data_IF_759995642104
#
_entry.id   IF_759995642104
#
_cell.length_a   1.000
_cell.length_b   1.000
_cell.length_c   1.000
_cell.angle_alpha   90.00
_cell.angle_beta   90.00
_cell.angle_gamma   90.00
#
_symmetry.space_group_name_H-M   'P 1'
#
loop_
_entity.id
_entity.type
_entity.pdbx_description
1 polymer ?
#
# COMPACT_ATOMS: atom_id res chain seq x y z
N UNK A 1 -29.21 -21.86 -10.66
CA UNK A 1 -28.46 -21.95 -9.30
C UNK A 1 -28.66 -20.49 -8.81
N UNK A 2 -28.48 -20.39 -7.14
CA UNK A 2 -28.68 -19.37 -6.73
C UNK A 2 -26.70 -18.32 -6.82
N UNK A 3 -27.30 -17.19 -7.61
CA UNK A 3 -25.93 -16.37 -7.42
C UNK A 3 -24.93 -16.97 -6.36
N UNK A 4 -23.93 -17.79 -6.46
CA UNK A 4 -22.82 -17.62 -6.11
C UNK A 4 -22.73 -15.71 -5.51
N UNK A 5 -22.53 -15.07 -4.05
CA UNK A 5 -22.08 -14.33 -4.10
C UNK A 5 -20.55 -14.05 -4.44
N UNK A 6 -20.35 -13.03 -5.54
CA UNK A 6 -19.21 -12.92 -6.20
C UNK A 6 -18.43 -12.18 -5.12
N UNK A 7 -16.70 -12.37 -5.09
CA UNK A 7 -16.36 -11.84 -4.09
C UNK A 7 -15.95 -10.61 -4.43
N UNK A 8 -15.58 -10.70 -6.01
CA UNK A 8 -15.19 -9.72 -6.54
C UNK A 8 -16.33 -8.67 -7.68
N UNK A 9 -17.23 -8.02 -6.51
CA UNK A 9 -17.55 -6.75 -6.70
C UNK A 9 -16.99 -5.69 -7.06
N UNK A 10 -17.30 -4.93 -8.22
CA UNK A 10 -17.08 -3.36 -8.18
C UNK A 10 -18.28 -2.69 -8.57
N UNK A 11 -18.29 -1.94 -7.05
CA UNK A 11 -19.35 -0.98 -6.58
C UNK A 11 -19.24 0.11 -7.75
N UNK A 12 -18.14 0.95 -8.03
CA UNK A 12 -18.24 1.84 -9.20
C UNK A 12 -17.59 1.26 -10.43
N UNK A 13 -19.18 1.17 -11.08
CA UNK A 13 -18.68 0.95 -12.54
C UNK A 13 -17.77 1.63 -13.20
N UNK A 14 -16.97 1.88 -14.27
CA UNK A 14 -15.99 2.30 -15.23
C UNK A 14 -17.16 2.79 -16.12
N UNK A 15 -17.11 4.27 -16.28
CA UNK A 15 -17.91 4.85 -17.68
C UNK A 15 -17.26 4.60 -18.73
N UNK A 16 -16.44 3.92 -19.19
CA UNK A 16 -15.80 3.97 -20.39
C UNK A 16 -16.52 2.26 -20.65
N UNK A 17 -17.44 2.05 -21.64
CA UNK A 17 -17.69 0.02 -21.55
C UNK A 17 -16.56 -0.37 -22.43
N UNK A 18 -16.40 -2.10 -22.11
CA UNK A 18 -15.76 -2.78 -22.71
C UNK A 18 -15.72 -3.03 -24.02
N UNK A 19 -15.11 -2.47 -25.28
CA UNK A 19 -14.86 -3.34 -26.40
C UNK A 19 -14.27 -3.82 -27.27
N UNK A 20 -13.85 -4.65 -28.41
CA UNK A 20 -13.38 -5.46 -28.76
C UNK A 20 -11.57 -5.08 -28.61
N UNK A 21 -11.40 -3.78 -28.89
CA UNK A 21 -10.12 -3.64 -28.80
C UNK A 21 -9.48 -3.60 -26.91
N UNK A 22 -10.55 -4.05 -26.07
CA UNK A 22 -9.45 -4.41 -24.92
C UNK A 22 -9.01 -5.36 -24.63
N UNK A 23 -7.84 -6.05 -24.11
CA UNK A 23 -7.46 -7.13 -24.15
C UNK A 23 -8.28 -8.24 -23.20
N UNK A 24 -8.63 -9.25 -23.84
CA UNK A 24 -9.44 -10.63 -22.97
C UNK A 24 -10.56 -10.84 -23.37
N UNK A 25 -10.89 -9.34 -24.45
CA UNK A 25 -12.99 -9.04 -24.53
C UNK A 25 -12.92 -10.22 -25.55
N UNK A 26 -13.54 -10.64 -25.71
CA UNK A 26 -14.62 -10.90 -27.28
C UNK A 26 -14.64 -10.17 -28.35
N UNK A 27 -14.54 -10.42 -29.18
CA UNK A 27 -15.42 -9.44 -30.45
C UNK A 27 -16.47 -9.58 -30.21
N UNK A 28 -17.25 -8.39 -30.02
CA UNK A 28 -18.26 -8.33 -30.17
C UNK A 28 -19.02 -6.94 -30.84
N UNK A 29 -20.49 -7.07 -31.25
CA UNK A 29 -20.81 -5.85 -32.29
C UNK A 29 -20.65 -4.68 -31.39
N UNK A 30 -21.03 -4.58 -30.29
CA UNK A 30 -21.41 -3.69 -29.39
C UNK A 30 -21.04 -3.88 -27.87
N UNK A 31 -20.48 -2.14 -27.40
CA UNK A 31 -19.83 -2.50 -26.20
C UNK A 31 -20.47 -2.44 -25.04
N UNK A 32 -20.02 -3.38 -24.14
CA UNK A 32 -20.18 -3.96 -22.90
C UNK A 32 -19.81 -3.00 -21.74
N UNK A 33 -20.63 -2.93 -20.79
CA UNK A 33 -20.49 -2.67 -19.31
C UNK A 33 -19.69 -3.75 -18.70
N UNK A 34 -19.14 -3.11 -18.04
CA UNK A 34 -18.20 -3.88 -16.72
C UNK A 34 -18.86 -4.90 -15.76
N UNK A 35 -19.84 -4.31 -15.47
CA UNK A 35 -20.74 -4.85 -14.65
C UNK A 35 -21.86 -6.15 -14.94
N UNK A 36 -21.75 -5.89 -16.27
CA UNK A 36 -22.85 -7.08 -17.29
C UNK A 36 -21.53 -8.42 -17.72
N UNK A 37 -20.50 -7.98 -17.53
CA UNK A 37 -19.15 -9.07 -18.34
C UNK A 37 -19.87 -10.67 -17.74
N UNK A 38 -20.25 -10.56 -16.06
CA UNK A 38 -20.46 -12.10 -15.39
C UNK A 38 -21.67 -12.30 -16.08
N UNK A 39 -22.32 -11.87 -16.72
CA UNK A 39 -24.06 -12.46 -17.34
C UNK A 39 -23.37 -12.67 -18.73
N UNK A 40 -22.12 -12.34 -19.05
CA UNK A 40 -22.12 -13.32 -20.55
C UNK A 40 -22.36 -14.33 -20.62
N UNK A 41 -21.94 -15.12 -19.72
CA UNK A 41 -21.64 -16.86 -19.11
C UNK A 41 -20.08 -17.79 -20.24
N UNK A 42 -19.17 -16.31 -20.21
CA UNK A 42 -17.64 -16.60 -21.07
C UNK A 42 -17.35 -17.38 -20.06
N UNK A 43 -17.01 -18.68 -20.77
CA UNK A 43 -16.15 -19.78 -19.91
C UNK A 43 -14.68 -20.20 -20.49
N UNK A 44 -13.45 -19.54 -19.74
CA UNK A 44 -12.52 -20.19 -20.49
C UNK A 44 -11.69 -21.29 -20.74
N UNK A 45 -12.08 -21.90 -19.72
CA UNK A 45 -11.85 -23.74 -21.03
C UNK A 45 -12.59 -23.83 -21.96
N UNK A 46 -14.19 -23.28 -21.94
CA UNK A 46 -14.39 -23.24 -23.45
C UNK A 46 -14.01 -22.45 -24.44
N UNK A 47 -12.21 -22.02 -24.42
CA UNK A 47 -12.36 -20.97 -25.10
C UNK A 47 -12.96 -19.75 -25.78
N UNK A 48 -14.66 -19.26 -24.80
CA UNK A 48 -14.81 -17.94 -24.80
C UNK A 48 -14.36 -16.91 -24.97
N UNK A 49 -12.91 -17.32 -24.54
CA UNK A 49 -12.01 -15.36 -24.33
C UNK A 49 -10.98 -15.66 -25.05
N UNK A 50 -10.35 -14.57 -25.63
CA UNK A 50 -9.10 -14.55 -26.36
C UNK A 50 -7.93 -15.32 -25.61
N UNK A 51 -7.17 -15.92 -26.18
CA UNK A 51 -5.80 -16.35 -25.12
C UNK A 51 -4.43 -15.22 -25.80
N UNK A 52 -4.07 -14.90 -24.90
CA UNK A 52 -3.91 -15.51 -23.60
C UNK A 52 -4.85 -14.64 -22.45
N UNK A 53 -5.09 -15.29 -21.59
CA UNK A 53 -6.04 -14.44 -20.85
C UNK A 53 -5.37 -14.57 -19.29
N UNK A 54 -5.92 -13.78 -18.35
CA UNK A 54 -5.41 -13.95 -16.73
C UNK A 54 -6.58 -14.11 -16.31
N UNK A 55 -6.72 -15.12 -15.32
CA UNK A 55 -7.68 -15.12 -14.77
C UNK A 55 -7.84 -15.45 -13.38
N UNK A 56 -8.55 -15.28 -12.64
CA UNK A 56 -8.59 -15.22 -10.94
C UNK A 56 -9.43 -15.97 -10.44
N UNK A 57 -8.86 -17.12 -9.72
CA UNK A 57 -9.47 -17.90 -8.81
C UNK A 57 -10.12 -17.57 -7.56
N UNK A 58 -11.84 -17.16 -7.23
CA UNK A 58 -11.89 -16.76 -6.50
C UNK A 58 -11.60 -17.61 -5.23
N UNK A 59 -11.80 -19.39 -5.45
CA UNK A 59 -11.31 -19.79 -4.25
C UNK A 59 -9.94 -19.27 -3.59
N UNK A 60 -9.08 -18.95 -4.48
CA UNK A 60 -7.82 -18.75 -4.16
C UNK A 60 -7.83 -17.19 -3.54
N UNK A 61 -8.48 -16.29 -4.00
CA UNK A 61 -8.70 -14.92 -3.73
C UNK A 61 -9.57 -14.69 -1.91
N UNK A 62 -10.62 -15.92 -1.86
CA UNK A 62 -10.70 -15.69 -0.78
C UNK A 62 -10.04 -16.77 0.01
N UNK A 63 -9.43 -17.39 0.36
CA UNK A 63 -8.24 -18.05 1.32
C UNK A 63 -7.15 -17.45 1.47
N UNK A 64 -6.96 -16.39 0.72
CA UNK A 64 -5.99 -14.80 0.81
C UNK A 64 -5.94 -14.37 1.85
N UNK A 65 -7.47 -13.83 1.30
CA UNK A 65 -7.88 -12.80 1.93
C UNK A 65 -8.32 -13.02 3.36
N UNK A 66 -8.91 -13.82 3.58
CA UNK A 66 -8.89 -14.70 5.18
C UNK A 66 -7.97 -15.04 5.94
N UNK A 67 -6.81 -15.60 5.25
CA UNK A 67 -5.59 -15.65 5.53
C UNK A 67 -4.40 -14.18 6.32
N UNK A 68 -5.30 -13.54 5.58
CA UNK A 68 -4.07 -12.05 5.73
C UNK A 68 -5.24 -10.90 7.03
N UNK A 69 -6.70 -11.50 6.79
CA UNK A 69 -7.73 -11.19 8.33
C UNK A 69 -7.25 -11.71 9.27
N UNK A 70 -6.85 -12.81 9.54
CA UNK A 70 -6.10 -13.59 10.40
C UNK A 70 -4.87 -13.33 11.45
N UNK A 71 -4.22 -13.13 9.84
CA UNK A 71 -2.79 -12.53 10.43
C UNK A 71 -2.39 -10.78 11.12
N UNK A 72 -3.20 -10.07 10.67
CA UNK A 72 -3.95 -8.63 11.02
C UNK A 72 -3.96 -8.54 12.33
N UNK A 73 -5.31 -9.47 12.60
CA UNK A 73 -6.02 -9.32 13.80
C UNK A 73 -5.09 -9.90 15.00
N UNK A 74 -4.25 -11.05 14.61
CA UNK A 74 -3.40 -12.08 15.41
C UNK A 74 -2.06 -10.29 15.84
N UNK A 75 -1.63 -10.12 14.80
CA UNK A 75 -0.67 -9.31 15.36
C UNK A 75 -0.87 -7.65 15.83
N UNK A 76 -2.20 -7.62 15.41
CA UNK A 76 -2.65 -6.09 15.91
C UNK A 76 -2.02 -4.88 15.21
N UNK A 77 -1.97 -5.15 13.86
CA UNK A 77 -1.38 -4.41 12.68
C UNK A 77 -2.79 -4.01 11.66
N UNK A 78 -2.70 -3.14 11.04
CA UNK A 78 -3.27 -2.98 9.66
C UNK A 78 -2.38 -3.08 8.26
N UNK A 79 -3.21 -2.88 7.66
CA UNK A 79 -2.66 -3.02 6.03
C UNK A 79 -3.50 -1.95 4.92
N UNK A 80 -2.17 -1.15 4.26
CA UNK A 80 -2.46 -0.17 3.25
C UNK A 80 -1.49 -1.43 1.81
N UNK A 81 -2.38 -2.06 1.56
CA UNK A 81 -2.35 -3.48 0.53
C UNK A 81 -1.61 -2.59 -0.71
N UNK A 82 -0.45 -2.74 -1.48
CA UNK A 82 0.13 -2.01 -2.44
C UNK A 82 -0.42 -2.62 -3.61
N UNK A 83 -1.60 -1.62 -4.30
CA UNK A 83 -2.36 -1.54 -5.68
C UNK A 83 -1.67 -1.98 -6.76
N UNK A 84 0.24 -2.01 -7.09
CA UNK A 84 0.41 -1.69 -8.18
C UNK A 84 0.88 -3.10 -8.49
N UNK A 85 0.43 -4.18 -7.75
CA UNK A 85 0.23 -5.47 -7.94
C UNK A 85 -0.33 -6.12 -9.15
N UNK A 86 -1.61 -5.64 -9.06
CA UNK A 86 -2.66 -5.99 -10.36
C UNK A 86 -3.55 -4.54 -10.58
N UNK A 87 -3.64 -3.76 -10.48
CA UNK A 87 -4.03 -2.18 -10.30
C UNK A 87 -5.46 -2.55 -10.89
N UNK A 88 -6.21 -3.30 -10.43
CA UNK A 88 -7.18 -3.61 -10.39
C UNK A 88 -8.34 -3.20 -9.45
N UNK A 89 -9.19 -1.83 -10.06
CA UNK A 89 -10.00 -1.92 -8.28
C UNK A 89 -11.37 -2.83 -7.99
N UNK A 90 -10.89 -3.80 -8.87
CA UNK A 90 -12.33 -4.62 -7.96
C UNK A 90 -11.63 -5.37 -7.11
N UNK A 91 -10.35 -5.73 -7.23
CA UNK A 91 -9.64 -6.42 -6.05
C UNK A 91 -9.10 -4.94 -5.02
N UNK A 92 -8.80 -4.08 -4.72
CA UNK A 92 -8.88 -3.03 -4.19
C UNK A 92 -10.23 -2.61 -3.19
N UNK A 93 -11.85 -2.92 -3.88
CA UNK A 93 -12.73 -3.02 -3.58
C UNK A 93 -13.04 -3.97 -2.29
N UNK A 94 -12.30 -5.37 -2.94
CA UNK A 94 -12.14 -6.44 -1.74
C UNK A 94 -11.45 -6.12 -0.83
N UNK A 95 -10.37 -5.51 -1.01
CA UNK A 95 -9.44 -5.42 0.23
C UNK A 95 -9.65 -3.94 1.06
N UNK A 96 -10.38 -3.54 0.63
CA UNK A 96 -11.52 -2.35 1.72
C UNK A 96 -12.23 -2.96 2.71
N UNK A 97 -12.68 -3.23 1.83
CA UNK A 97 -14.20 -4.58 2.34
C UNK A 97 -13.34 -5.48 3.51
N UNK A 98 -12.70 -5.70 3.46
CA UNK A 98 -11.81 -6.51 4.35
C UNK A 98 -11.11 -5.74 5.02
N UNK A 99 -11.08 -4.55 5.32
CA UNK A 99 -10.28 -3.80 6.39
C UNK A 99 -9.43 -3.04 5.84
N UNK A 100 -8.89 -3.10 5.25
CA UNK A 100 -7.85 -2.47 4.47
C UNK A 100 -7.54 -0.75 4.82
N UNK A 101 -6.89 0.09 5.79
CA UNK A 101 -6.54 1.13 5.82
C UNK A 101 -6.77 1.97 4.86
N UNK A 102 -6.05 1.49 3.82
CA UNK A 102 -5.66 2.72 2.57
C UNK A 102 -5.58 1.64 1.37
N UNK A 103 -5.22 2.10 0.19
CA UNK A 103 -4.62 1.81 -1.01
C UNK A 103 -3.35 2.18 -1.09
N UNK A 104 -2.28 1.44 -1.44
CA UNK A 104 -1.26 2.05 -1.54
C UNK A 104 -0.42 2.19 -2.68
N UNK A 105 -0.13 3.28 -3.29
CA UNK A 105 0.28 3.28 -4.76
C UNK A 105 1.46 3.59 -4.98
N UNK A 106 2.32 4.04 -6.03
CA UNK A 106 3.87 3.99 -5.98
C UNK A 106 4.22 5.12 -7.08
N UNK A 107 2.80 6.00 -7.92
CA UNK A 107 2.77 7.25 -9.11
C UNK A 107 1.64 7.85 -8.64
N UNK A 108 2.12 9.05 -9.15
CA UNK A 108 0.59 10.40 -9.47
C UNK A 108 0.24 9.56 -10.55
N UNK A 109 0.22 8.47 -11.10
CA UNK A 109 -1.02 8.20 -12.54
C UNK A 109 -1.40 6.77 -11.62
N UNK A 110 -1.17 5.82 -10.50
CA UNK A 110 -1.45 5.32 -9.56
C UNK A 110 -2.59 5.77 -8.63
N UNK A 111 -2.07 6.81 -8.36
CA UNK A 111 -3.10 7.52 -7.33
C UNK A 111 -3.78 8.43 -7.89
N UNK A 112 -4.01 9.11 -9.01
CA UNK A 112 -5.33 9.35 -9.90
C UNK A 112 -6.01 8.42 -10.13
N UNK A 113 -6.03 7.08 -11.01
CA UNK A 113 -6.86 5.88 -10.83
C UNK A 113 -7.68 5.53 -9.20
N UNK A 114 -6.40 5.23 -8.45
CA UNK A 114 -7.44 5.06 -7.01
C UNK A 114 -8.19 6.04 -6.71
N UNK A 115 -7.82 7.37 -7.07
CA UNK A 115 -8.70 8.79 -6.89
C UNK A 115 -10.09 8.93 -7.52
N UNK A 116 -9.84 8.35 -8.97
CA UNK A 116 -10.99 8.03 -9.71
C UNK A 116 -12.29 6.86 -8.94
N UNK A 117 -11.42 5.90 -9.04
CA UNK A 117 -12.51 4.62 -8.10
C UNK A 117 -12.79 5.23 -6.51
N UNK A 118 -12.67 6.77 -6.33
CA UNK A 118 -12.91 6.96 -4.98
C UNK A 118 -12.67 6.34 -3.63
N UNK A 119 -11.50 5.71 -3.88
CA UNK A 119 -10.66 5.26 -2.68
C UNK A 119 -10.02 6.28 -1.41
N UNK A 120 -10.70 6.35 -0.46
CA UNK A 120 -10.56 7.72 0.56
C UNK A 120 -9.53 8.01 1.40
N UNK A 121 -8.73 6.63 1.46
CA UNK A 121 -7.19 7.06 1.52
C UNK A 121 -6.55 6.40 0.60
N UNK A 122 -5.15 7.19 0.24
CA UNK A 122 -4.58 6.93 -0.68
C UNK A 122 -2.83 6.77 -0.04
N UNK A 123 -1.95 5.78 -0.14
CA UNK A 123 -0.73 5.56 0.48
C UNK A 123 0.27 5.61 -0.89
N UNK A 124 0.93 6.79 -1.22
CA UNK A 124 2.06 7.05 -1.99
C UNK A 124 3.18 6.20 -1.57
N UNK A 125 3.48 5.04 -0.93
CA UNK A 125 4.93 4.62 -0.52
C UNK A 125 6.25 4.79 -2.07
N UNK A 126 5.97 6.42 -2.13
CA UNK A 126 7.25 6.28 -2.90
C UNK A 126 7.49 7.83 -2.70
N UNK A 127 8.51 8.91 -3.22
CA UNK A 127 8.93 10.07 -2.67
C UNK A 127 7.89 10.73 -4.16
N UNK A 128 7.04 11.50 -3.48
CA UNK A 128 6.19 12.49 -4.55
C UNK A 128 7.54 13.66 -5.47
N UNK A 129 7.94 13.65 -6.53
CA UNK A 129 8.86 14.19 -6.86
C UNK A 129 8.77 14.81 -8.55
N UNK A 130 9.62 15.67 -8.87
CA UNK A 130 9.40 16.03 -9.80
C UNK A 130 7.57 17.15 -10.08
N UNK A 131 8.20 18.33 -10.96
CA UNK A 131 7.14 19.21 -10.94
C UNK A 131 5.34 19.00 -11.39
N UNK A 132 5.56 18.04 -12.72
CA UNK A 132 4.17 17.93 -13.24
C UNK A 132 3.34 16.58 -12.02
N UNK A 133 4.26 15.81 -11.73
CA UNK A 133 3.51 14.93 -10.83
C UNK A 133 2.95 15.28 -9.39
N UNK A 134 3.90 16.43 -8.52
CA UNK A 134 3.31 17.46 -7.71
C UNK A 134 2.09 17.66 -8.35
N UNK A 135 2.09 18.53 -9.30
CA UNK A 135 0.87 19.43 -9.42
C UNK A 135 -0.28 18.64 -10.00
N UNK A 136 -0.36 17.76 -10.46
CA UNK A 136 -1.08 16.43 -11.10
C UNK A 136 -2.14 15.62 -9.31
N UNK A 137 -0.88 15.49 -8.48
CA UNK A 137 -1.70 15.32 -6.84
C UNK A 137 -2.20 16.37 -6.33
N UNK A 138 -1.72 17.21 -6.23
CA UNK A 138 -2.37 18.40 -5.78
C UNK A 138 -3.77 18.89 -6.39
N UNK A 139 -3.67 18.72 -8.00
CA UNK A 139 -4.90 19.42 -8.69
C UNK A 139 -6.18 18.22 -7.96
N UNK A 140 -5.42 16.70 -8.26
CA UNK A 140 -6.35 15.68 -7.45
C UNK A 140 -7.23 16.03 -5.96
N UNK A 141 -6.34 16.43 -5.42
CA UNK A 141 -6.89 16.39 -3.94
C UNK A 141 -7.54 17.94 -3.67
N UNK A 142 -6.68 18.96 -4.65
CA UNK A 142 -8.55 19.65 -4.87
C UNK A 142 -9.56 19.61 -5.27
N UNK A 143 -9.66 18.75 -6.25
CA UNK A 143 -11.20 17.68 -6.85
C UNK A 143 -11.40 16.83 -6.00
N UNK A 144 -10.98 16.06 -5.08
CA UNK A 144 -11.47 15.30 -4.24
C UNK A 144 -10.94 15.68 -2.62
N UNK A 145 -11.75 16.95 -1.91
CA UNK A 145 -11.21 16.90 -0.72
C UNK A 145 -11.78 16.09 0.39
N UNK A 146 -12.08 15.39 0.27
CA UNK A 146 -12.23 13.66 1.04
C UNK A 146 -10.84 12.97 0.85
N UNK A 147 -10.58 12.93 0.12
CA UNK A 147 -9.42 12.16 0.26
C UNK A 147 -8.08 12.57 0.75
N UNK A 148 -7.96 11.45 1.52
CA UNK A 148 -6.80 11.48 2.32
C UNK A 148 -5.44 11.06 2.01
N UNK A 149 -4.17 11.96 1.52
CA UNK A 149 -3.15 11.40 1.02
C UNK A 149 -2.13 11.48 1.42
N UNK A 150 -1.11 10.78 1.53
CA UNK A 150 0.45 10.32 2.49
C UNK A 150 1.38 9.93 1.06
N UNK A 151 2.61 10.60 1.35
CA UNK A 151 3.57 10.20 0.73
C UNK A 151 4.99 10.49 1.56
N UNK A 152 6.11 9.74 0.70
CA UNK A 152 7.28 10.05 1.04
C UNK A 152 8.10 11.42 1.26
N UNK A 153 8.98 11.36 1.78
CA UNK A 153 10.21 12.13 1.54
C UNK A 153 11.11 11.94 2.16
N UNK A 154 11.87 12.31 1.47
CA UNK A 154 13.72 11.68 1.46
C UNK A 154 14.46 12.50 1.27
N UNK A 155 14.67 14.02 1.01
CA UNK A 155 15.77 14.85 0.56
C UNK A 155 14.78 16.45 1.52
N UNK A 156 15.89 17.28 1.58
CA UNK A 156 15.29 18.58 2.03
C UNK A 156 14.74 19.34 0.77
N UNK A 157 15.63 19.05 -0.36
CA UNK A 157 15.22 19.86 -1.81
C UNK A 157 13.52 18.86 -2.05
N UNK A 158 13.04 18.11 -1.45
CA UNK A 158 11.77 17.37 -1.93
C UNK A 158 10.55 18.15 -0.78
N UNK A 159 10.95 18.00 0.51
CA UNK A 159 10.26 19.10 1.75
C UNK A 159 10.10 20.81 0.72
N UNK A 160 10.76 20.91 0.67
CA UNK A 160 10.96 22.50 -0.05
C UNK A 160 10.33 22.35 -1.24
N UNK A 161 9.98 21.48 -2.12
CA UNK A 161 9.30 21.92 -3.37
C UNK A 161 7.75 21.36 -3.15
N UNK A 162 7.87 20.70 -2.33
CA UNK A 162 6.09 20.28 -2.18
C UNK A 162 5.35 21.42 -1.17
N UNK A 163 6.29 21.70 -0.06
CA UNK A 163 5.64 23.15 0.45
C UNK A 163 5.24 24.25 -0.53
N UNK A 164 6.40 24.60 -1.13
CA UNK A 164 6.11 25.37 -1.70
C UNK A 164 4.57 25.27 -2.85
N UNK A 165 4.86 24.35 -3.11
CA UNK A 165 3.63 23.77 -4.42
C UNK A 165 2.41 23.80 -3.53
N UNK A 166 2.50 23.36 -2.20
CA UNK A 166 1.03 23.27 -1.65
C UNK A 166 0.78 24.75 -0.68
N UNK A 167 1.66 25.97 -0.64
CA UNK A 167 1.17 27.05 -0.61
C UNK A 167 0.86 27.95 -1.76
N UNK A 168 1.40 27.77 -3.25
CA UNK A 168 0.91 28.32 -4.24
C UNK A 168 -0.07 27.88 -4.83
N UNK A 169 -0.42 26.19 -4.51
CA UNK A 169 -1.33 25.88 -5.47
C UNK A 169 -3.29 26.57 -4.73
N UNK A 170 -3.00 26.59 -3.76
CA UNK A 170 -4.34 26.66 -3.32
C UNK A 170 -5.34 25.78 -2.62
N UNK A 171 -4.33 24.98 -2.44
CA UNK A 171 -5.11 23.31 -1.98
C UNK A 171 -6.02 23.74 -0.26
N UNK A 172 -5.44 24.41 0.48
CA UNK A 172 -6.32 25.06 1.68
C UNK A 172 -6.08 23.66 2.70
N UNK A 173 -4.84 23.14 2.34
CA UNK A 173 -4.50 22.35 3.87
C UNK A 173 -3.64 21.59 3.69
N UNK A 174 -2.89 20.81 4.90
CA UNK A 174 -1.63 20.70 4.40
C UNK A 174 -1.38 18.84 3.98
N UNK A 175 -0.07 18.77 3.69
CA UNK A 175 -0.23 17.19 2.63
C UNK A 175 0.70 16.71 3.94
N UNK A 176 -0.11 15.42 3.96
CA UNK A 176 0.76 14.41 5.13
C UNK A 176 1.97 13.48 3.83
N UNK A 177 2.94 13.85 5.17
CA UNK A 177 4.24 13.02 4.51
C UNK A 177 4.52 12.40 5.85
N UNK A 178 5.70 10.67 5.60
CA UNK A 178 6.17 10.36 6.10
C UNK A 178 7.54 10.80 5.05
N UNK A 179 8.87 10.52 6.59
CA UNK A 179 9.91 10.54 6.86
C UNK A 179 10.32 8.91 6.67
N UNK A 180 10.91 8.95 5.08
CA UNK A 180 11.86 7.57 4.51
C UNK A 180 13.19 7.34 5.36
N UNK A 181 13.35 6.22 6.14
CA UNK A 181 14.68 6.42 6.86
C UNK A 181 14.80 4.76 5.55
N UNK A 182 16.08 5.37 4.89
CA UNK A 182 17.16 3.96 4.20
C UNK A 182 17.37 3.26 4.99
N UNK A 183 18.49 2.14 4.05
CA UNK A 183 19.01 0.55 4.65
C UNK A 183 20.30 0.91 3.96
N UNK A 184 21.40 0.31 4.47
CA UNK A 184 22.82 0.52 3.96
C UNK A 184 23.08 1.40 3.30
N UNK A 185 23.64 2.48 3.23
CA UNK A 185 24.05 3.79 2.46
C UNK A 185 22.67 4.38 2.11
N UNK A 186 21.72 4.52 2.86
CA UNK A 186 21.01 5.28 3.10
C UNK A 186 21.11 6.28 4.07
N UNK A 187 19.74 6.92 4.33
CA UNK A 187 20.00 8.02 5.70
C UNK A 187 20.01 7.42 6.90
N UNK A 188 21.44 7.40 7.55
CA UNK A 188 21.33 7.74 9.48
C UNK A 188 20.11 7.94 9.56
N UNK A 189 19.58 7.29 11.14
CA UNK A 189 18.32 7.93 11.93
C UNK A 189 18.87 9.78 12.28
N UNK A 190 19.85 10.16 12.69
CA UNK A 190 20.20 11.61 12.43
C UNK A 190 19.84 12.30 10.98
N UNK A 191 19.94 12.02 10.17
CA UNK A 191 19.70 12.42 9.09
C UNK A 191 18.49 12.43 8.63
N UNK A 192 17.23 11.29 9.10
CA UNK A 192 16.38 11.34 8.79
C UNK A 192 15.27 11.98 10.09
N UNK A 193 16.11 12.26 11.13
CA UNK A 193 15.93 13.27 12.11
C UNK A 193 15.31 14.93 11.79
N UNK A 194 16.95 15.33 10.88
CA UNK A 194 16.82 16.35 10.70
C UNK A 194 15.69 16.88 9.62
N UNK A 195 15.42 15.59 8.77
CA UNK A 195 14.20 15.61 7.49
C UNK A 195 13.44 15.95 8.41
N UNK A 196 12.70 14.83 9.42
CA UNK A 196 11.60 15.26 10.26
C UNK A 196 11.46 16.51 10.84
N UNK A 197 12.85 17.28 11.08
CA UNK A 197 12.47 18.49 12.07
C UNK A 197 11.87 19.83 10.95
N UNK A 198 13.32 19.25 9.17
CA UNK A 198 12.55 20.34 8.53
C UNK A 198 10.93 20.30 7.75
N UNK A 199 10.45 18.91 7.71
CA UNK A 199 9.04 18.61 7.53
C UNK A 199 8.12 19.73 8.67
N UNK A 200 8.00 19.78 10.13
CA UNK A 200 7.97 20.12 11.26
C UNK A 200 7.73 21.77 10.91
N UNK A 201 8.86 22.41 10.43
CA UNK A 201 9.32 23.62 9.77
C UNK A 201 8.54 24.42 9.13
N UNK A 202 7.72 23.68 8.00
CA UNK A 202 6.69 23.77 7.24
C UNK A 202 5.27 23.64 7.63
N UNK A 203 4.56 24.12 8.84
CA UNK A 203 3.59 24.16 9.85
C UNK A 203 2.18 24.43 8.62
N UNK A 204 2.40 25.09 7.79
CA UNK A 204 1.22 26.11 6.93
C UNK A 204 1.37 24.71 5.50
N UNK A 205 2.38 24.07 5.13
CA UNK A 205 1.60 23.05 4.10
C UNK A 205 2.37 22.02 4.32
N UNK A 206 3.11 21.01 5.19
CA UNK A 206 3.15 19.90 5.52
C UNK A 206 3.11 19.51 7.15
N UNK A 207 2.50 18.38 7.27
CA UNK A 207 2.52 17.53 8.35
C UNK A 207 3.23 15.97 8.27
N UNK A 208 4.07 16.01 9.24
CA UNK A 208 4.53 14.96 9.58
C UNK A 208 3.53 14.14 9.80
N UNK A 209 3.39 13.08 9.16
CA UNK A 209 2.63 12.02 9.31
C UNK A 209 2.61 11.05 9.84
N UNK A 210 4.68 10.30 9.73
CA UNK A 210 5.09 9.42 10.31
C UNK A 210 6.63 8.62 9.86
N UNK A 211 6.67 7.97 10.41
CA UNK A 211 8.11 7.03 9.93
C UNK A 211 7.60 5.94 8.85
N UNK A 212 8.71 5.89 7.83
CA UNK A 212 8.77 4.58 6.79
C UNK A 212 9.62 4.22 6.27
N UNK A 213 10.26 3.04 6.20
CA UNK A 213 10.87 2.11 5.77
C UNK A 213 10.62 1.14 4.60
N UNK A 214 11.67 0.52 3.94
CA UNK A 214 11.53 -0.83 3.13
C UNK A 214 12.53 -1.34 3.04
N UNK A 215 12.16 -2.75 3.77
CA UNK A 215 13.06 -3.92 3.91
C UNK A 215 13.05 -4.72 2.32
N UNK A 216 12.01 -4.82 1.83
CA UNK A 216 11.64 -5.40 0.34
C UNK A 216 12.84 -5.89 -0.62
N UNK A 217 13.91 -4.49 -0.53
CA UNK A 217 15.25 -4.80 -1.30
C UNK A 217 16.30 -5.82 -1.05
N UNK A 218 15.94 -6.41 0.30
CA UNK A 218 16.90 -6.89 1.01
C UNK A 218 16.30 -8.83 0.28
N UNK A 219 17.39 -9.95 0.28
CA UNK A 219 16.49 -11.02 -0.16
C UNK A 219 16.37 -11.83 0.49
N UNK A 220 15.51 -12.43 0.50
CA UNK A 220 14.04 -12.75 1.08
C UNK A 220 14.11 -14.60 1.43
N UNK A 221 15.56 -14.69 1.43
CA UNK A 221 16.07 -16.35 1.96
C UNK A 221 16.25 -16.77 3.51
N UNK A 222 16.03 -15.74 4.45
CA UNK A 222 15.82 -15.77 5.70
C UNK A 222 17.06 -15.88 6.18
N UNK A 223 18.42 -15.70 5.76
CA UNK A 223 19.92 -15.93 6.29
C UNK A 223 19.97 -15.13 6.90
N UNK A 224 20.54 -15.56 8.20
CA UNK A 224 21.00 -14.70 9.46
C UNK A 224 21.19 -13.56 9.37
N UNK A 225 21.85 -12.92 8.41
CA UNK A 225 22.89 -11.64 8.10
C UNK A 225 21.46 -10.59 7.31
N UNK A 226 20.81 -11.31 6.61
CA UNK A 226 19.32 -10.34 6.42
C UNK A 226 18.33 -10.33 7.35
N UNK A 227 18.34 -11.12 7.82
CA UNK A 227 17.24 -10.92 9.12
C UNK A 227 17.85 -10.05 10.28
N UNK A 228 19.35 -9.75 10.35
CA UNK A 228 20.10 -9.17 11.20
C UNK A 228 20.01 -7.29 10.45
N UNK A 229 19.68 -7.35 9.22
CA UNK A 229 19.68 -5.92 8.52
C UNK A 229 18.37 -5.68 8.35
N UNK A 230 17.19 -6.82 8.44
CA UNK A 230 16.33 -6.30 8.43
C UNK A 230 15.63 -5.68 10.26
N UNK A 231 16.45 -6.11 10.99
CA UNK A 231 16.40 -5.62 12.35
C UNK A 231 16.60 -4.52 12.73
N UNK A 232 18.00 -4.59 12.08
CA UNK A 232 18.63 -2.79 11.85
C UNK A 232 18.23 -1.83 11.83
N UNK A 233 17.31 -2.15 10.14
CA UNK A 233 16.34 -0.71 9.64
C UNK A 233 14.80 -0.38 10.75
N UNK A 234 14.51 -1.71 11.28
CA UNK A 234 13.57 -1.61 11.93
C UNK A 234 13.55 -0.70 13.71
N UNK A 235 14.83 -1.52 14.11
CA UNK A 235 15.08 -0.43 14.85
C UNK A 235 15.52 0.83 14.79
N UNK A 236 16.10 1.20 13.44
CA UNK A 236 16.29 2.32 13.17
C UNK A 236 14.75 3.32 12.99
N UNK A 237 14.45 2.87 12.52
CA UNK A 237 12.90 3.34 12.94
C UNK A 237 12.43 3.35 14.00
N UNK A 238 11.91 2.91 14.50
CA UNK A 238 11.94 2.97 16.41
C UNK A 238 12.15 3.86 16.89
N UNK A 239 13.60 3.85 16.95
CA UNK A 239 15.05 4.96 17.37
C UNK A 239 14.39 6.53 16.64
N UNK A 240 14.24 6.67 15.29
CA UNK A 240 13.48 8.15 14.53
C UNK A 240 12.13 8.52 15.17
N UNK A 241 11.35 7.54 15.01
CA UNK A 241 9.87 7.73 15.47
C UNK A 241 9.73 8.21 17.47
N UNK A 242 10.60 7.66 18.16
CA UNK A 242 10.77 7.98 19.29
C UNK A 242 11.57 9.22 19.44
N UNK A 243 12.18 9.84 18.89
CA UNK A 243 13.22 10.67 19.08
C UNK A 243 12.37 11.82 18.62
N UNK A 244 11.97 11.51 17.35
CA UNK A 244 10.64 12.45 16.70
C UNK A 244 9.16 12.84 17.61
N UNK A 245 9.10 12.24 18.49
CA UNK A 245 7.84 11.91 19.07
C UNK A 245 8.19 13.00 20.53
N UNK A 246 9.54 12.30 20.44
CA UNK A 246 10.40 12.93 22.09
C UNK A 246 10.45 14.66 21.69
N UNK A 247 10.86 15.41 20.57
CA UNK A 247 10.44 16.61 20.18
C UNK A 247 9.27 17.20 19.90
N UNK A 248 8.19 16.50 19.51
CA UNK A 248 7.29 16.82 19.67
C UNK A 248 7.05 17.31 18.20
N UNK A 249 7.47 16.52 17.45
CA UNK A 249 7.88 16.92 15.79
C UNK A 249 6.37 16.43 14.89
N UNK A 250 5.50 15.20 15.81
CA UNK A 250 4.35 14.86 14.87
C UNK A 250 2.74 15.92 15.65
N UNK A 251 3.33 16.74 16.29
CA UNK A 251 1.89 17.78 16.79
C UNK A 251 1.54 16.29 17.95
N UNK A 252 0.07 16.68 17.58
CA UNK A 252 -1.22 16.07 18.79
C UNK A 252 -1.64 14.72 17.84
N UNK A 253 -0.99 14.46 16.64
CA UNK A 253 -1.74 13.12 15.53
C UNK A 253 -1.49 12.19 15.96
N UNK A 254 -2.15 11.01 15.39
CA UNK A 254 -1.71 9.63 15.28
C UNK A 254 -0.47 9.45 14.71
N UNK A 255 0.45 8.68 14.79
CA UNK A 255 1.94 8.48 14.08
C UNK A 255 1.85 7.00 13.37
N UNK A 256 2.21 7.55 12.00
CA UNK A 256 1.76 6.09 11.20
C UNK A 256 3.12 5.66 10.95
N UNK A 257 3.45 4.26 11.28
CA UNK A 257 4.89 3.57 11.41
C UNK A 257 4.68 2.43 10.25
N UNK A 258 5.36 2.73 9.25
CA UNK A 258 5.34 2.13 8.12
C UNK A 258 5.82 1.12 7.38
N UNK A 259 6.34 -0.24 7.18
CA UNK A 259 7.33 -1.05 6.17
C UNK A 259 6.33 -2.34 5.88
N UNK A 260 7.07 -3.40 5.59
CA UNK A 260 6.56 -4.61 5.45
C UNK A 260 5.72 -4.43 4.21
N UNK A 261 7.00 -5.43 2.86
CA UNK A 261 6.74 -5.94 1.83
C UNK A 261 5.87 -7.46 1.75
N UNK A 262 6.50 -8.42 1.32
CA UNK A 262 5.77 -9.31 0.64
C UNK A 262 7.12 -10.64 1.71
N UNK A 263 8.16 -9.88 2.35
CA UNK A 263 8.68 -11.32 2.80
C UNK A 263 9.35 -11.35 4.22
N UNK A 264 8.39 -9.95 5.20
CA UNK A 264 9.33 -9.96 6.30
C UNK A 264 8.09 -8.81 7.03
N UNK A 265 6.94 -9.02 6.74
CA UNK A 265 5.69 -8.39 7.38
C UNK A 265 5.28 -8.95 8.66
N UNK A 266 5.89 -9.97 9.20
CA UNK A 266 5.90 -10.77 10.68
C UNK A 266 6.89 -9.70 11.45
N UNK A 267 7.93 -9.77 10.89
CA UNK A 267 8.99 -9.08 11.91
C UNK A 267 8.87 -7.43 11.90
N UNK A 268 8.12 -6.98 10.80
CA UNK A 268 7.70 -5.35 10.47
C UNK A 268 6.81 -4.96 11.91
N UNK A 269 5.85 -6.25 11.67
CA UNK A 269 4.73 -6.48 12.82
C UNK A 269 4.70 -6.12 14.05
N UNK A 270 5.98 -6.85 14.26
CA UNK A 270 6.44 -7.22 16.26
C UNK A 270 7.33 -5.82 16.37
N UNK A 271 8.11 -5.85 15.51
CA UNK A 271 8.63 -4.72 15.80
C UNK A 271 9.06 -3.31 15.93
N UNK A 272 7.40 -2.93 15.48
CA UNK A 272 6.97 -1.80 14.96
C UNK A 272 5.83 -1.15 15.70
N UNK A 273 5.80 -2.38 16.22
CA UNK A 273 4.17 -2.39 17.26
C UNK A 273 4.80 -2.25 18.81
N UNK A 274 6.57 -2.65 18.90
CA UNK A 274 7.06 -2.42 20.15
C UNK A 274 7.44 -0.95 20.32
N UNK A 275 6.94 -0.09 19.39
CA UNK A 275 7.82 1.24 19.25
C UNK A 275 7.01 1.74 20.81
N UNK A 276 7.72 3.05 21.64
CA UNK A 276 7.01 3.43 22.71
C UNK A 276 7.22 5.16 22.68
N UNK A 277 6.00 5.81 21.94
CA UNK A 277 5.48 7.02 21.52
C UNK A 277 4.41 7.54 23.04
N UNK A 278 4.50 8.70 22.74
CA UNK A 278 3.30 9.83 23.43
C UNK A 278 2.21 9.35 22.87
N UNK A 279 1.99 9.19 21.59
CA UNK A 279 1.33 9.90 20.42
C UNK A 279 0.17 8.18 20.40
N UNK A 280 -0.87 8.23 19.81
CA UNK A 280 -1.44 7.04 19.49
C UNK A 280 -0.32 6.94 18.30
N UNK A 281 -0.16 5.49 17.88
CA UNK A 281 0.28 4.55 17.03
C UNK A 281 -0.28 3.92 15.93
N UNK A 282 0.16 3.98 14.75
CA UNK A 282 -0.57 3.21 13.62
C UNK A 282 0.62 2.57 13.24
N UNK A 283 0.50 0.80 13.31
CA UNK A 283 1.49 0.03 12.40
C UNK A 283 0.88 -0.51 10.88
N UNK A 284 1.25 -0.13 9.61
CA UNK A 284 0.94 -0.39 8.72
C UNK A 284 1.67 -1.15 7.97
N UNK A 285 1.29 -2.39 7.42
CA UNK A 285 2.34 -3.38 6.87
C UNK A 285 1.59 -2.86 4.99
N UNK A 286 2.14 -2.85 4.23
CA UNK A 286 2.12 -2.90 2.48
C UNK A 286 2.02 -3.95 1.91
N UNK A 287 1.90 -5.56 2.31
CA UNK A 287 1.94 -6.67 1.21
C UNK A 287 0.84 -6.65 0.48
N UNK A 288 1.31 -6.27 -0.79
CA UNK A 288 -0.23 -6.36 -1.86
C UNK A 288 -0.10 -7.80 -2.82
N UNK A 289 0.91 -8.47 -2.81
CA UNK A 289 1.15 -9.44 -3.41
C UNK A 289 0.34 -10.70 -2.45
N UNK A 290 -0.05 -10.70 -1.70
CA UNK A 290 -0.74 -11.38 -0.81
C UNK A 290 -1.69 -12.32 -1.79
N UNK A 291 -2.78 -11.51 -2.38
CA UNK A 291 -4.01 -11.47 -2.47
C UNK A 291 -4.35 -12.28 -3.55
N UNK A 292 -3.13 -12.12 -4.62
CA UNK A 292 -3.47 -13.19 -5.63
C UNK A 292 -1.80 -14.28 -6.04
N UNK A 293 -1.36 -14.07 -4.82
CA UNK A 293 0.18 -14.92 -4.52
C UNK A 293 0.96 -15.72 -5.35
N UNK A 294 2.02 -15.95 -5.87
CA UNK A 294 2.08 -16.36 -6.75
C UNK A 294 3.33 -17.85 -6.67
N UNK A 295 3.98 -18.44 -7.12
CA UNK A 295 4.34 -19.56 -7.84
C UNK A 295 5.25 -20.06 -6.95
N UNK A 296 6.26 -19.21 -6.94
CA UNK A 296 8.05 -18.75 -6.83
C UNK A 296 8.14 -17.89 -5.13
N UNK A 297 8.44 -16.57 -5.26
CA UNK A 297 8.79 -15.95 -4.51
C UNK A 297 7.91 -15.97 -3.31
N UNK A 298 6.81 -16.14 -3.58
CA UNK A 298 5.80 -15.87 -2.50
C UNK A 298 5.55 -17.30 -1.89
N UNK A 299 5.92 -18.42 -2.41
CA UNK A 299 6.21 -19.45 -1.84
C UNK A 299 7.04 -19.84 -0.90
N UNK A 300 8.38 -19.17 -1.45
CA UNK A 300 9.34 -18.91 -0.19
C UNK A 300 10.07 -18.23 0.74
N UNK A 301 9.25 -16.91 0.52
CA UNK A 301 8.87 -16.09 1.41
C UNK A 301 7.61 -16.86 2.73
N UNK A 302 6.74 -17.37 2.04
CA UNK A 302 5.54 -17.83 2.76
C UNK A 302 6.17 -19.22 3.98
N UNK A 303 6.88 -19.79 3.20
CA UNK A 303 8.25 -21.07 3.71
C UNK A 303 8.46 -20.57 5.17
N UNK A 304 9.83 -19.01 4.52
CA UNK A 304 10.81 -18.60 5.41
C UNK A 304 9.88 -18.12 6.46
N UNK A 305 8.82 -17.43 6.69
CA UNK A 305 7.82 -17.09 7.40
C UNK A 305 7.74 -18.22 8.23
N UNK A 306 6.84 -19.07 7.79
CA UNK A 306 6.38 -20.02 9.19
C UNK A 306 7.46 -20.96 9.54
N UNK A 307 8.78 -21.04 9.00
CA UNK A 307 9.36 -21.48 9.92
C UNK A 307 10.25 -20.23 10.78
N UNK A 308 10.00 -19.16 10.69
CA UNK A 308 10.41 -17.71 11.93
C UNK A 308 9.38 -17.88 12.64
N UNK A 309 7.61 -17.97 12.55
CA UNK A 309 6.67 -17.65 13.36
C UNK A 309 6.13 -19.33 13.00
N UNK A 310 6.24 -20.55 13.97
CA UNK A 310 5.11 -21.16 14.04
C UNK A 310 3.70 -20.97 14.11
N UNK A 311 3.33 -20.40 14.73
CA UNK A 311 1.85 -19.99 15.20
C UNK A 311 1.21 -19.32 13.32
N UNK A 312 2.06 -18.80 12.59
CA UNK A 312 1.33 -18.85 11.55
C UNK A 312 1.02 -19.44 10.63
N UNK A 313 2.30 -20.74 10.46
CA UNK A 313 2.35 -21.92 10.05
C UNK A 313 0.68 -22.91 9.90
N UNK A 314 -0.09 -22.52 11.41
CA UNK A 314 -1.40 -23.13 11.68
C UNK A 314 -2.07 -22.35 11.15
N UNK A 315 -2.04 -20.79 10.86
CA UNK A 315 -3.30 -20.30 10.40
C UNK A 315 -3.91 -20.49 9.17
N UNK A 316 -3.18 -21.54 8.09
CA UNK A 316 -3.67 -21.53 6.94
C UNK A 316 -2.79 -21.77 6.04
N UNK A 317 -3.14 -22.04 4.29
CA UNK A 317 -2.26 -21.57 3.46
C UNK A 317 -2.65 -20.75 2.47
N UNK A 318 -1.95 -19.47 1.88
CA UNK A 318 -2.21 -18.66 0.96
C UNK A 318 -2.01 -19.45 -0.13
N UNK A 319 -3.03 -19.62 -1.25
CA UNK A 319 -3.07 -20.00 -2.54
C UNK A 319 -3.27 -19.31 -3.33
N UNK A 320 -2.27 -20.09 -4.70
CA UNK A 320 -2.54 -19.68 -6.10
C UNK A 320 -3.15 -20.16 -7.04
#
# INVERSE_FOLDING_TARGET
MPRSEQILHMTRPWEAPLTALDKGVPGMPDPLALDQVGDQGWHVLAEDLPLPAAVLLETALRANSEWMKGFLSGARVEIAPHGKTSMAPAIFDLQITDGAWAITVSTSHHFNVARRFGYPRIFMANQLVGRRNITDVIEGLKASPEVSFYCLVDALSNVKALANCVRTSGLGRQLNVLVELGYEGGRSVDEALELARAVASEPDALCLAGIEGFEGLLRNDGAPEILAQVDALLDGMVRLAESADQEGLFGDREVLLSAGGSSYYDIVARRLSAAKLKRPTRVLIRSGCYITHDSHMYVRARKALAERDPALASTGELRH
#
